data_IF_821233834700
#
_entry.id   IF_821233834700
#
_cell.length_a   1.000
_cell.length_b   1.000
_cell.length_c   1.000
_cell.angle_alpha   90.00
_cell.angle_beta   90.00
_cell.angle_gamma   90.00
#
_symmetry.space_group_name_H-M   'P 1'
#
loop_
_entity.id
_entity.type
_entity.pdbx_description
1 polymer ?
#
# COMPACT_ATOMS: atom_id res chain seq x y z
N UNK A 1 -13.82 1.76 -39.45
CA UNK A 1 -14.89 1.86 -39.12
C UNK A 1 -14.77 1.41 -36.76
N UNK A 2 -14.46 2.13 -36.41
CA UNK A 2 -14.51 1.73 -34.88
C UNK A 2 -15.98 1.78 -34.49
N UNK A 3 -16.54 0.41 -33.88
CA UNK A 3 -17.29 0.11 -33.23
C UNK A 3 -17.28 0.95 -31.95
N UNK A 4 -17.62 1.67 -31.80
CA UNK A 4 -17.84 2.62 -30.26
C UNK A 4 -18.79 1.74 -29.37
N UNK A 5 -18.83 1.26 -28.02
CA UNK A 5 -19.61 0.38 -27.45
C UNK A 5 -21.28 1.17 -27.24
N UNK A 6 -22.37 0.77 -27.37
CA UNK A 6 -23.55 1.25 -27.41
C UNK A 6 -23.76 2.05 -26.40
N UNK A 7 -24.22 3.59 -26.16
CA UNK A 7 -24.39 4.66 -24.92
C UNK A 7 -25.30 3.35 -24.36
N UNK A 8 -25.11 3.22 -23.01
CA UNK A 8 -25.57 2.34 -22.35
C UNK A 8 -26.81 3.58 -21.60
N UNK A 9 -28.46 3.70 -21.93
CA UNK A 9 -29.22 4.63 -21.77
C UNK A 9 -29.27 5.48 -20.85
N UNK A 10 -28.74 6.75 -20.80
CA UNK A 10 -28.86 7.47 -19.74
C UNK A 10 -30.31 7.87 -18.81
N UNK A 11 -31.56 7.32 -19.36
CA UNK A 11 -32.99 7.38 -19.10
C UNK A 11 -33.21 6.46 -18.07
N UNK A 12 -32.43 6.70 -16.50
CA UNK A 12 -33.17 6.43 -15.37
C UNK A 12 -31.74 6.53 -14.48
N UNK A 13 -31.27 7.77 -14.49
CA UNK A 13 -30.56 7.38 -13.24
C UNK A 13 -31.78 8.02 -11.85
N UNK A 14 -32.40 7.09 -11.27
CA UNK A 14 -32.34 6.72 -9.91
C UNK A 14 -31.44 7.56 -9.63
N UNK A 15 -31.67 9.20 -8.78
CA UNK A 15 -30.72 10.17 -8.29
C UNK A 15 -31.56 9.66 -7.09
N UNK A 16 -30.64 8.57 -6.17
CA UNK A 16 -30.98 8.34 -4.94
C UNK A 16 -30.95 9.29 -4.23
N UNK A 17 -32.60 9.65 -3.44
CA UNK A 17 -33.12 10.34 -2.39
C UNK A 17 -32.35 10.25 -1.75
N UNK A 18 -31.35 9.33 -0.94
CA UNK A 18 -30.55 9.27 0.10
C UNK A 18 -29.23 8.55 -0.75
N UNK A 19 -28.51 8.95 -1.60
CA UNK A 19 -26.96 8.54 -2.16
C UNK A 19 -26.07 7.45 -0.49
N UNK A 20 -26.36 8.23 0.43
CA UNK A 20 -25.52 7.66 1.27
C UNK A 20 -26.30 7.59 3.01
N UNK A 21 -26.50 6.02 2.93
CA UNK A 21 -27.28 5.39 4.41
C UNK A 21 -26.24 5.75 5.44
N UNK A 22 -26.24 6.56 6.71
CA UNK A 22 -26.29 7.00 7.84
C UNK A 22 -25.53 5.23 8.27
N UNK A 23 -24.31 5.12 9.20
CA UNK A 23 -24.41 3.98 9.74
C UNK A 23 -24.61 2.67 9.39
N UNK A 24 -24.48 1.95 8.43
CA UNK A 24 -25.70 0.83 7.34
C UNK A 24 -25.07 -0.39 8.03
N UNK A 25 -23.57 -0.69 8.93
CA UNK A 25 -22.82 -1.49 9.72
C UNK A 25 -22.32 -0.78 10.85
N UNK A 26 -22.32 -1.10 12.14
CA UNK A 26 -21.94 -1.09 13.32
C UNK A 26 -20.68 -1.19 13.26
N UNK A 27 -19.72 -0.81 14.02
CA UNK A 27 -17.86 -1.66 14.34
C UNK A 27 -18.79 -2.34 15.32
N UNK A 28 -18.19 -4.06 14.82
CA UNK A 28 -18.19 -4.75 15.63
C UNK A 28 -17.06 -5.61 15.94
N UNK A 29 -16.17 -5.80 17.05
CA UNK A 29 -15.06 -6.23 17.20
C UNK A 29 -14.82 -7.71 17.75
N UNK A 30 -16.10 -8.45 17.85
CA UNK A 30 -16.16 -9.75 17.97
C UNK A 30 -16.07 -10.34 16.72
N UNK A 31 -16.28 -9.98 15.51
CA UNK A 31 -15.80 -10.44 14.92
C UNK A 31 -14.33 -10.65 14.69
N UNK A 32 -14.01 -10.04 14.82
CA UNK A 32 -11.85 -10.43 14.92
C UNK A 32 -12.21 -11.60 15.23
N UNK A 33 -12.47 -12.01 16.51
CA UNK A 33 -12.20 -13.57 16.90
C UNK A 33 -13.02 -14.90 16.28
N UNK A 34 -13.43 -14.55 14.97
CA UNK A 34 -14.38 -15.05 14.09
C UNK A 34 -13.91 -15.38 12.69
N UNK A 35 -12.54 -15.69 12.60
CA UNK A 35 -12.06 -15.83 10.97
C UNK A 35 -12.91 -16.31 9.70
N UNK A 36 -13.40 -16.08 8.82
CA UNK A 36 -14.33 -16.43 7.91
C UNK A 36 -15.75 -15.79 8.40
N UNK A 37 -16.02 -15.11 8.89
CA UNK A 37 -17.17 -14.21 9.40
C UNK A 37 -18.07 -14.15 8.52
N UNK A 38 -17.88 -13.76 7.20
CA UNK A 38 -18.09 -12.78 5.92
C UNK A 38 -18.73 -14.41 5.22
N UNK A 39 -18.19 -15.68 5.21
CA UNK A 39 -18.49 -17.04 4.82
C UNK A 39 -19.72 -17.89 5.39
N UNK A 40 -20.67 -18.07 5.05
CA UNK A 40 -21.44 -19.33 5.59
C UNK A 40 -21.03 -20.67 5.97
N UNK A 41 -19.81 -20.65 4.73
CA UNK A 41 -19.29 -22.22 5.08
C UNK A 41 -17.91 -22.35 5.81
N UNK A 42 -17.03 -21.02 6.04
CA UNK A 42 -16.31 -20.81 7.11
C UNK A 42 -16.63 -20.46 7.78
N UNK A 43 -16.93 -19.65 8.37
CA UNK A 43 -17.87 -19.21 9.85
C UNK A 43 -18.33 -20.68 11.00
N UNK A 44 -18.63 -21.70 10.25
CA UNK A 44 -18.30 -22.92 11.10
C UNK A 44 -17.08 -23.25 11.96
N UNK A 45 -16.26 -23.00 11.13
CA UNK A 45 -14.98 -23.33 12.12
C UNK A 45 -13.93 -24.17 10.71
N UNK A 46 -12.85 -24.64 11.10
CA UNK A 46 -11.80 -25.57 10.23
C UNK A 46 -12.29 -27.06 10.99
N UNK A 47 -12.83 -27.40 9.38
CA UNK A 47 -12.70 -29.08 9.72
C UNK A 47 -11.39 -30.04 9.24
N UNK A 48 -10.89 -29.13 7.94
CA UNK A 48 -9.82 -29.67 7.48
C UNK A 48 -8.94 -28.30 7.48
N UNK A 49 -7.61 -28.63 7.07
CA UNK A 49 -6.17 -27.43 6.67
C UNK A 49 -6.84 -26.99 5.52
N UNK A 50 -7.58 -27.38 4.15
CA UNK A 50 -8.29 -26.50 3.45
C UNK A 50 -9.16 -25.13 3.70
N UNK A 51 -9.78 -25.50 5.16
CA UNK A 51 -10.21 -24.20 5.45
C UNK A 51 -9.63 -22.77 5.40
N UNK A 52 -8.18 -23.18 5.98
CA UNK A 52 -7.44 -22.17 6.35
C UNK A 52 -6.80 -21.11 4.80
N UNK A 53 -6.93 -22.38 3.40
CA UNK A 53 -6.57 -21.78 2.49
C UNK A 53 -8.07 -21.04 1.72
N UNK A 54 -8.73 -21.62 1.69
CA UNK A 54 -9.82 -21.04 1.62
C UNK A 54 -10.34 -19.53 2.38
N UNK A 55 -10.21 -19.72 3.50
CA UNK A 55 -10.14 -18.48 4.33
C UNK A 55 -9.33 -17.25 3.81
N UNK A 56 -8.17 -17.11 3.31
CA UNK A 56 -7.52 -16.08 2.55
C UNK A 56 -7.95 -15.79 1.16
N UNK A 57 -8.23 -17.47 0.26
CA UNK A 57 -8.37 -17.19 -1.19
C UNK A 57 -9.44 -16.06 -1.45
N UNK A 58 -10.62 -16.64 -0.56
CA UNK A 58 -11.97 -16.26 -0.42
C UNK A 58 -12.00 -14.42 0.06
N UNK A 59 -10.99 -13.91 0.88
CA UNK A 59 -11.12 -13.27 1.72
C UNK A 59 -11.05 -11.12 0.91
N UNK A 60 -11.09 -11.24 -0.30
CA UNK A 60 -11.53 -10.05 -1.03
C UNK A 60 -12.41 -10.63 -2.41
N UNK A 61 -13.13 -11.77 -2.51
CA UNK A 61 -13.97 -12.22 -2.88
C UNK A 61 -15.04 -11.50 -2.49
N UNK A 62 -15.42 -10.62 -3.13
CA UNK A 62 -16.93 -9.78 -2.29
C UNK A 62 -18.14 -9.91 -3.16
N UNK A 63 -18.14 -10.93 -4.02
CA UNK A 63 -19.46 -11.27 -4.91
C UNK A 63 -19.68 -11.96 -4.09
N UNK A 64 -18.94 -13.23 -3.44
CA UNK A 64 -19.22 -14.39 -2.86
C UNK A 64 -20.20 -14.25 -1.26
N UNK A 65 -19.45 -12.85 -0.78
CA UNK A 65 -19.76 -12.97 0.81
C UNK A 65 -21.34 -12.76 0.90
N UNK A 66 -22.39 -11.79 0.39
CA UNK A 66 -23.43 -11.56 0.36
C UNK A 66 -24.52 -11.65 -0.38
N UNK A 67 -24.07 -11.64 -1.59
CA UNK A 67 -24.52 -11.45 -2.84
C UNK A 67 -25.46 -10.46 -3.36
N UNK A 68 -24.87 -9.64 -2.16
CA UNK A 68 -25.75 -8.21 -2.57
C UNK A 68 -24.77 -6.70 -3.32
N UNK A 69 -24.44 -6.49 -4.45
CA UNK A 69 -23.84 -5.47 -5.16
C UNK A 69 -23.47 -4.49 -4.61
N UNK A 70 -24.78 -3.65 -3.73
CA UNK A 70 -24.48 -2.64 -3.23
C UNK A 70 -23.31 -2.73 -1.81
N UNK A 71 -23.54 -3.40 -1.24
CA UNK A 71 -22.41 -4.04 -0.36
C UNK A 71 -21.11 -4.76 -0.85
N UNK A 72 -21.20 -5.74 -2.07
CA UNK A 72 -19.96 -5.65 -2.75
C UNK A 72 -18.99 -4.19 -3.17
N UNK A 73 -20.32 -3.34 -3.76
CA UNK A 73 -19.80 -1.74 -4.12
C UNK A 73 -19.05 -1.10 -3.02
N UNK A 74 -19.95 -1.45 -1.51
CA UNK A 74 -19.19 -0.65 -0.41
C UNK A 74 -17.74 -1.17 -0.26
N UNK A 75 -17.72 -2.38 0.20
CA UNK A 75 -16.66 -3.06 0.74
C UNK A 75 -15.09 -2.21 -0.67
N UNK A 76 -15.50 -2.46 -1.87
CA UNK A 76 -14.39 -2.26 -2.75
C UNK A 76 -14.10 -0.63 -2.70
N UNK A 77 -15.30 0.26 -2.49
CA UNK A 77 -14.96 1.60 -2.13
C UNK A 77 -14.06 1.74 -1.47
N UNK A 78 -14.52 1.39 0.22
CA UNK A 78 -13.99 0.91 0.98
C UNK A 78 -12.42 0.67 0.98
N UNK A 79 -11.90 -0.43 0.48
CA UNK A 79 -10.58 -1.18 0.14
C UNK A 79 -10.09 -0.17 -0.68
N UNK A 80 -10.41 0.42 -1.28
CA UNK A 80 -9.31 1.40 -2.00
C UNK A 80 -8.82 2.69 -0.90
N UNK A 81 -9.69 3.08 -0.24
CA UNK A 81 -8.71 4.03 0.66
C UNK A 81 -8.06 3.29 1.49
N UNK A 82 -8.21 2.10 1.88
CA UNK A 82 -7.51 1.00 2.85
C UNK A 82 -5.63 1.28 1.93
N UNK A 83 -6.08 0.71 0.29
CA UNK A 83 -4.69 0.70 -0.27
C UNK A 83 -4.03 1.85 -0.75
N UNK A 84 -4.89 2.86 -0.67
CA UNK A 84 -4.12 4.29 -0.75
C UNK A 84 -3.49 4.62 0.16
N UNK A 85 -3.68 4.36 1.93
CA UNK A 85 -3.39 4.54 3.12
C UNK A 85 -1.94 3.36 3.25
N UNK A 86 -1.74 2.33 2.39
CA UNK A 86 -0.97 1.63 2.27
C UNK A 86 0.19 2.49 1.22
N UNK A 87 -0.25 2.91 0.18
CA UNK A 87 0.55 3.42 -0.51
C UNK A 87 1.23 5.02 -0.04
N UNK A 88 0.37 5.63 0.45
CA UNK A 88 0.72 6.56 1.27
C UNK A 88 1.54 6.43 2.67
N UNK A 89 1.44 5.44 3.13
CA UNK A 89 2.59 4.81 4.20
C UNK A 89 3.99 4.59 3.59
N UNK A 90 4.10 3.74 2.36
CA UNK A 90 5.23 3.10 1.49
C UNK A 90 6.19 4.45 1.03
N UNK A 91 5.17 5.16 0.28
CA UNK A 91 6.25 6.68 0.09
C UNK A 91 6.49 7.21 0.95
N UNK A 92 5.57 7.86 2.05
CA UNK A 92 6.17 8.37 3.56
C UNK A 92 7.45 7.43 4.02
N UNK A 93 7.71 6.07 3.99
CA UNK A 93 8.90 5.51 4.63
C UNK A 93 10.03 5.52 3.68
N UNK A 94 9.83 5.65 2.42
CA UNK A 94 10.74 6.19 1.11
C UNK A 94 11.48 7.51 1.76
N UNK A 95 10.92 8.36 2.04
CA UNK A 95 11.37 9.86 2.22
C UNK A 95 12.00 10.15 3.60
N UNK A 96 11.00 9.27 4.63
CA UNK A 96 11.74 9.40 6.25
C UNK A 96 13.12 8.29 5.86
N UNK A 97 13.51 7.59 5.10
CA UNK A 97 14.59 7.00 4.81
C UNK A 97 15.65 7.56 4.35
N UNK A 98 15.03 8.11 3.02
CA UNK A 98 15.85 9.28 2.69
C UNK A 98 16.50 10.35 3.37
N UNK A 99 15.54 11.13 4.38
CA UNK A 99 15.89 11.91 5.33
C UNK A 99 16.98 11.79 6.38
N UNK A 100 16.61 10.31 6.79
CA UNK A 100 17.41 9.70 8.04
C UNK A 100 18.50 9.05 8.14
N UNK A 101 18.64 7.88 6.80
CA UNK A 101 19.63 7.00 6.73
C UNK A 101 19.89 6.72 5.14
N UNK A 102 20.55 8.21 4.58
CA UNK A 102 21.28 8.21 3.48
C UNK A 102 22.01 8.98 3.01
N UNK A 103 22.71 8.80 2.02
CA UNK A 103 23.60 9.92 1.55
C UNK A 103 22.97 11.22 0.35
N UNK A 104 21.82 11.17 0.69
CA UNK A 104 21.13 12.19 -0.61
C UNK A 104 21.79 13.32 -0.72
N UNK A 105 22.75 14.81 0.48
CA UNK A 105 23.32 15.39 0.06
C UNK A 105 24.64 15.44 0.01
N UNK A 106 25.16 14.28 0.27
CA UNK A 106 26.92 13.87 -0.68
C UNK A 106 26.66 13.36 -1.74
N UNK A 107 25.26 12.59 -2.43
CA UNK A 107 25.34 12.10 -3.54
C UNK A 107 24.63 13.49 -4.46
N UNK A 108 23.98 14.18 -3.95
CA UNK A 108 23.53 15.55 -4.63
C UNK A 108 25.20 16.39 -5.09
N UNK A 109 26.13 16.58 -4.32
CA UNK A 109 27.14 17.28 -4.14
C UNK A 109 28.03 16.73 -5.51
N UNK A 110 27.94 15.11 -5.67
CA UNK A 110 28.85 14.75 -7.01
C UNK A 110 27.77 13.25 -7.37
N UNK A 111 26.54 13.55 -7.97
CA UNK A 111 25.84 12.22 -8.67
C UNK A 111 26.38 11.34 -9.61
N UNK A 112 27.82 11.77 -10.01
CA UNK A 112 28.72 10.87 -10.92
C UNK A 112 29.33 9.72 -10.23
N UNK A 113 29.95 10.07 -8.97
CA UNK A 113 31.02 9.19 -8.28
C UNK A 113 30.47 8.48 -7.27
N UNK A 114 29.65 8.80 -6.48
CA UNK A 114 28.35 8.75 -5.06
C UNK A 114 27.50 8.18 -6.04
N UNK A 115 27.34 6.83 -4.89
CA UNK A 115 26.19 5.75 -4.87
C UNK A 115 24.83 6.20 -4.35
N UNK A 116 23.65 5.73 -4.91
CA UNK A 116 22.77 6.70 -4.26
C UNK A 116 22.57 5.44 -3.06
N UNK A 117 22.49 5.51 -1.97
CA UNK A 117 22.58 4.82 -0.54
C UNK A 117 21.16 5.32 0.52
N UNK A 118 19.96 4.68 0.90
CA UNK A 118 19.04 4.88 1.92
C UNK A 118 18.43 3.74 3.06
N UNK A 119 19.57 2.74 3.09
CA UNK A 119 19.21 1.95 4.06
C UNK A 119 20.45 1.43 4.48
N UNK A 120 20.42 1.22 5.90
CA UNK A 120 21.49 0.68 6.24
C UNK A 120 21.02 -0.77 7.39
N UNK A 121 21.83 -1.25 7.73
CA UNK A 121 21.68 -2.82 8.05
C UNK A 121 22.38 -2.34 9.47
N UNK A 122 21.77 -2.92 10.65
CA UNK A 122 21.76 -3.58 11.89
C UNK A 122 23.50 -4.25 12.34
N UNK A 123 24.24 -4.06 12.99
CA UNK A 123 25.13 -4.81 12.99
C UNK A 123 24.73 -5.75 14.16
N UNK A 124 24.62 -6.96 14.25
CA UNK A 124 23.81 -7.93 15.26
C UNK A 124 24.49 -9.60 14.88
N UNK A 125 24.95 -10.06 13.85
CA UNK A 125 25.06 -11.42 13.17
C UNK A 125 26.45 -11.22 12.48
N UNK A 126 26.51 -9.91 11.62
CA UNK A 126 27.86 -9.51 10.83
C UNK A 126 27.20 -9.32 9.22
N UNK A 127 25.91 -8.75 9.65
CA UNK A 127 25.30 -8.44 8.55
C UNK A 127 25.30 -7.59 7.88
N UNK A 128 26.01 -6.97 8.92
CA UNK A 128 26.60 -4.97 8.79
C UNK A 128 27.68 -5.17 7.31
N UNK A 129 27.91 -6.34 7.05
CA UNK A 129 29.31 -6.29 5.91
C UNK A 129 28.10 -6.21 4.82
N UNK A 130 26.83 -6.20 4.72
CA UNK A 130 26.09 -5.22 3.45
C UNK A 130 25.75 -4.18 3.44
N UNK A 131 26.39 -3.02 4.53
CA UNK A 131 27.00 -1.82 4.60
C UNK A 131 27.69 -1.50 3.64
N UNK A 132 27.63 -1.74 2.56
CA UNK A 132 29.06 -1.18 1.37
C UNK A 132 29.43 0.18 1.83
N UNK A 133 30.63 0.72 1.20
CA UNK A 133 31.12 2.07 1.01
C UNK A 133 30.43 2.56 -0.28
N UNK A 134 29.79 3.36 0.02
CA UNK A 134 28.73 4.21 -1.17
C UNK A 134 29.61 5.57 -1.42
N UNK A 135 30.49 6.10 -0.59
CA UNK A 135 31.43 7.51 -1.04
C UNK A 135 30.12 8.63 -0.15
N UNK A 136 30.67 9.61 -0.04
CA UNK A 136 30.19 10.69 0.78
C UNK A 136 30.47 10.10 2.54
N UNK A 137 31.46 9.32 2.44
CA UNK A 137 31.16 9.23 4.34
C UNK A 137 30.22 7.99 4.54
N UNK A 138 29.22 7.39 3.80
CA UNK A 138 28.17 6.23 3.87
C UNK A 138 28.42 5.40 3.38
N UNK A 139 27.89 4.33 4.82
CA UNK A 139 28.07 2.66 4.48
C UNK A 139 26.16 2.22 4.79
N UNK A 140 25.87 1.79 3.50
CA UNK A 140 24.70 1.05 3.29
C UNK A 140 24.15 0.47 2.29
N UNK A 141 23.32 0.31 2.24
CA UNK A 141 23.06 -0.69 1.09
C UNK A 141 22.48 0.54 -0.49
N UNK A 142 23.15 0.14 -1.64
CA UNK A 142 23.00 0.90 -2.87
C UNK A 142 21.23 0.26 -2.81
N UNK A 143 20.69 1.80 -3.46
CA UNK A 143 19.23 1.00 -3.96
C UNK A 143 19.39 2.10 -5.51
N UNK A 144 18.15 0.92 -5.77
CA UNK A 144 18.57 1.23 -7.29
C UNK A 144 16.82 1.70 -7.89
N UNK A 145 15.92 2.25 -7.20
CA UNK A 145 14.63 2.94 -7.32
C UNK A 145 14.35 3.77 -7.72
N UNK A 146 15.51 4.71 -8.07
CA UNK A 146 15.98 5.86 -8.82
C UNK A 146 15.01 7.16 -7.76
N UNK A 147 14.89 6.95 -6.41
CA UNK A 147 14.48 7.89 -5.84
C UNK A 147 15.03 9.34 -5.90
N UNK A 148 16.44 9.17 -5.75
CA UNK A 148 17.51 10.38 -5.66
C UNK A 148 16.93 11.12 -6.80
N UNK A 149 17.35 10.92 -8.13
CA UNK A 149 17.18 11.40 -9.39
C UNK A 149 15.72 12.64 -9.19
N UNK A 150 14.69 11.64 -9.13
CA UNK A 150 13.58 12.05 -8.86
C UNK A 150 13.09 13.66 -7.59
N UNK A 151 13.51 13.10 -6.49
CA UNK A 151 13.75 14.42 -5.32
C UNK A 151 14.55 15.10 -6.27
N UNK A 152 15.85 15.11 -6.83
CA UNK A 152 16.62 15.90 -7.79
C UNK A 152 15.79 16.82 -8.09
N UNK A 153 15.08 16.01 -9.22
CA UNK A 153 13.95 16.70 -10.61
C UNK A 153 12.98 17.68 -9.80
N UNK A 154 12.50 17.23 -8.00
CA UNK A 154 11.73 18.02 -7.69
C UNK A 154 12.11 19.16 -6.90
N UNK A 155 13.55 19.24 -7.35
CA UNK A 155 14.47 20.49 -6.58
C UNK A 155 14.61 20.48 -5.11
N UNK A 156 14.25 19.08 -4.71
CA UNK A 156 14.56 18.74 -3.27
C UNK A 156 16.27 19.18 -3.21
N UNK A 157 16.57 19.71 -2.11
CA UNK A 157 18.26 20.32 -1.48
C UNK A 157 19.18 19.25 -0.39
N UNK A 158 18.32 19.19 0.48
CA UNK A 158 18.37 18.99 1.50
C UNK A 158 17.34 18.02 2.49
N UNK A 159 18.08 16.76 3.15
CA UNK A 159 16.99 16.29 4.43
C UNK A 159 16.64 16.38 5.16
N UNK A 160 16.11 18.08 4.94
CA UNK A 160 14.70 18.76 6.14
C UNK A 160 13.73 18.29 5.62
N UNK A 161 13.83 18.93 4.10
CA UNK A 161 12.94 19.16 3.00
C UNK A 161 12.44 17.83 2.59
N UNK A 162 12.70 16.83 3.19
CA UNK A 162 12.24 15.12 3.13
C UNK A 162 11.72 14.65 4.13
N UNK A 163 11.81 15.32 5.62
CA UNK A 163 11.74 15.31 6.86
C UNK A 163 9.77 16.07 6.63
N UNK A 164 9.65 17.20 6.09
CA UNK A 164 8.27 17.69 5.64
C UNK A 164 6.77 16.99 5.36
#
# INVERSE_FOLDING_TARGET
>A
MTISPPESGEKNKKILAEPVKADPRPIDFGKLDKPGFWSSKLSKGPKSTTWIWNLHADAHDFDIHSGDAEEATRKIFSAHFGHLAVIFIWMSAAFFHGARFSNYTGWLADPTHVKPGAQQVWAIVGQEMLNGDLGANYNGIQISSGIFQMWRAWGITNETELMA
#
